data_IF_407445530158
#
_entry.id   IF_407445530158
#
_cell.length_a   1.000
_cell.length_b   1.000
_cell.length_c   1.000
_cell.angle_alpha   90.00
_cell.angle_beta   90.00
_cell.angle_gamma   90.00
#
_symmetry.space_group_name_H-M   'P 1'
#
loop_
_entity.id
_entity.type
_entity.pdbx_description
1 polymer ?
#
# COMPACT_ATOMS: atom_id res chain seq x y z
N UNK A 1 -7.13 14.76 16.75
CA UNK A 1 -6.75 14.80 15.23
C UNK A 1 -5.44 16.10 14.82
N UNK A 2 -4.80 15.60 14.07
CA UNK A 2 -3.18 16.85 13.64
C UNK A 2 -4.20 17.52 12.24
N UNK A 3 -4.58 18.27 12.02
CA UNK A 3 -4.75 18.72 10.76
C UNK A 3 -3.62 19.08 9.82
N UNK A 4 -3.91 18.47 8.75
CA UNK A 4 -2.91 18.80 7.53
C UNK A 4 -3.22 19.94 6.73
N UNK A 5 -2.23 20.95 6.29
CA UNK A 5 -2.97 22.09 5.52
C UNK A 5 -2.52 21.27 4.20
N UNK A 6 -3.62 21.24 3.21
CA UNK A 6 -3.00 20.69 1.67
C UNK A 6 -2.33 21.78 1.27
N UNK A 7 -2.20 23.37 1.49
CA UNK A 7 -1.76 24.29 1.19
C UNK A 7 -0.54 24.57 0.89
N UNK A 8 0.31 24.77 -0.13
CA UNK A 8 2.15 24.81 -0.12
C UNK A 8 2.13 26.22 0.92
N UNK A 9 3.38 25.69 1.69
CA UNK A 9 3.58 26.87 2.78
C UNK A 9 4.63 28.23 1.78
N UNK A 10 4.12 29.34 2.11
CA UNK A 10 4.63 30.26 1.48
C UNK A 10 6.65 30.57 1.67
N UNK A 11 6.32 29.91 2.80
CA UNK A 11 8.69 29.83 3.14
C UNK A 11 9.00 28.94 2.48
N UNK A 12 8.17 27.93 1.88
CA UNK A 12 8.90 26.90 1.50
C UNK A 12 8.17 26.68 -0.17
N UNK A 13 7.66 27.81 -0.74
CA UNK A 13 7.26 28.01 -2.22
C UNK A 13 7.59 29.57 -2.55
N UNK A 14 8.69 28.86 -3.72
CA UNK A 14 8.76 29.92 -4.57
C UNK A 14 7.78 30.88 -5.16
N UNK A 15 8.12 32.27 -4.48
CA UNK A 15 7.02 33.49 -5.21
C UNK A 15 5.85 33.13 -5.06
N UNK A 16 5.40 32.56 -3.79
CA UNK A 16 4.19 32.50 -2.88
C UNK A 16 3.88 33.62 -2.14
N UNK A 17 3.43 34.46 -2.47
CA UNK A 17 2.57 34.95 -1.40
C UNK A 17 1.44 34.69 0.19
N UNK A 18 1.50 34.89 0.96
CA UNK A 18 1.09 34.95 1.61
C UNK A 18 -0.77 34.91 1.97
N UNK A 19 -1.12 35.46 0.72
CA UNK A 19 -2.37 35.43 0.46
C UNK A 19 -2.63 34.38 -0.85
N UNK A 20 -1.65 33.23 -1.22
CA UNK A 20 -1.90 32.12 -1.87
C UNK A 20 -1.67 32.65 -3.80
N UNK A 21 -1.25 34.10 -3.54
CA UNK A 21 -0.90 34.37 -4.96
C UNK A 21 0.51 34.00 -5.53
N UNK A 22 0.60 34.40 -6.84
CA UNK A 22 1.92 34.25 -7.48
C UNK A 22 1.99 35.83 -8.45
N UNK A 23 3.27 36.52 -8.31
CA UNK A 23 3.34 37.50 -9.74
C UNK A 23 2.81 36.74 -11.03
N UNK A 24 2.47 37.52 -12.15
CA UNK A 24 2.27 36.98 -13.22
C UNK A 24 3.23 36.83 -13.81
N UNK A 25 2.94 35.50 -14.75
CA UNK A 25 3.78 34.61 -15.24
C UNK A 25 4.74 33.88 -15.10
N UNK A 26 4.32 33.81 -13.24
CA UNK A 26 4.95 32.34 -12.93
C UNK A 26 3.82 31.49 -12.92
N UNK A 27 4.60 30.46 -12.68
CA UNK A 27 3.34 29.07 -12.62
C UNK A 27 3.30 29.10 -11.31
N UNK A 28 1.72 29.16 -10.53
CA UNK A 28 1.09 29.03 -9.58
C UNK A 28 1.84 27.43 -8.97
N UNK A 29 2.00 27.31 -7.77
CA UNK A 29 2.39 26.28 -7.38
C UNK A 29 1.59 24.99 -7.40
N UNK A 30 1.82 23.96 -7.36
CA UNK A 30 0.92 22.59 -7.54
C UNK A 30 -0.14 22.12 -5.85
N UNK A 31 -1.21 22.32 -6.61
CA UNK A 31 -2.58 22.00 -5.09
C UNK A 31 -2.69 20.79 -4.98
N UNK A 32 -2.37 20.57 -3.60
CA UNK A 32 -2.63 19.24 -2.89
C UNK A 32 -3.71 18.87 -2.19
N UNK A 33 -5.10 18.58 -3.82
CA UNK A 33 -6.02 18.77 -3.45
C UNK A 33 -6.97 17.48 -2.28
N UNK A 34 -5.97 16.28 -1.81
CA UNK A 34 -6.21 15.49 -1.33
C UNK A 34 -5.39 14.62 -0.36
N UNK A 35 -4.97 15.89 0.15
CA UNK A 35 -4.50 15.14 1.71
C UNK A 35 -5.44 14.38 2.55
N UNK A 36 -4.40 13.14 2.68
CA UNK A 36 -5.14 11.68 3.41
C UNK A 36 -6.12 10.96 2.76
N UNK A 37 -6.25 11.07 1.30
CA UNK A 37 -6.95 10.31 0.70
C UNK A 37 -6.41 8.96 0.58
N UNK A 38 -5.76 8.54 0.98
CA UNK A 38 -5.42 7.18 0.73
C UNK A 38 -6.05 6.29 1.57
N UNK A 39 -6.75 4.98 1.46
CA UNK A 39 -7.58 4.54 2.64
C UNK A 39 -6.59 4.11 4.02
N UNK A 40 -7.43 4.55 5.13
CA UNK A 40 -6.48 4.95 5.81
C UNK A 40 -6.23 3.46 6.63
N UNK A 41 -4.57 2.85 6.62
CA UNK A 41 -3.73 1.48 7.14
C UNK A 41 -3.97 0.94 8.58
N UNK A 42 -5.32 1.16 8.80
CA UNK A 42 -5.78 0.81 10.20
C UNK A 42 -5.60 -0.77 10.74
N UNK A 43 -6.11 -1.50 9.50
CA UNK A 43 -6.24 -2.98 9.59
C UNK A 43 -5.08 -3.69 8.92
N UNK A 44 -3.73 -3.23 8.29
CA UNK A 44 -3.00 -3.88 8.13
C UNK A 44 -2.62 -5.11 9.19
N UNK A 45 -2.64 -6.25 8.87
CA UNK A 45 -1.80 -7.59 9.81
C UNK A 45 -0.66 -7.12 10.54
N UNK A 46 -0.55 -7.95 11.39
CA UNK A 46 1.14 -7.36 12.12
C UNK A 46 2.21 -8.06 11.16
N UNK A 47 3.39 -7.08 11.48
CA UNK A 47 4.60 -7.84 10.36
C UNK A 47 4.60 -9.38 10.87
N UNK A 48 4.79 -9.89 9.91
CA UNK A 48 4.35 -11.60 9.57
C UNK A 48 3.48 -12.60 9.74
N UNK A 49 2.06 -11.84 9.83
CA UNK A 49 0.95 -12.70 9.76
C UNK A 49 1.08 -13.56 8.25
N UNK A 50 1.76 -13.40 7.65
CA UNK A 50 2.03 -14.28 5.65
C UNK A 50 2.15 -15.48 6.53
N UNK A 51 3.10 -15.59 7.50
CA UNK A 51 3.83 -17.10 7.41
C UNK A 51 2.47 -18.19 7.98
N UNK A 52 1.22 -17.87 8.71
CA UNK A 52 0.00 -18.83 8.86
C UNK A 52 -0.54 -19.39 7.64
N UNK A 53 -0.60 -18.10 6.74
CA UNK A 53 -1.20 -18.68 5.32
C UNK A 53 -0.32 -19.61 4.62
N UNK A 54 0.90 -19.32 4.45
CA UNK A 54 1.80 -19.42 3.66
C UNK A 54 1.99 -21.20 4.17
N UNK A 55 2.16 -21.50 5.24
CA UNK A 55 2.46 -22.78 6.18
C UNK A 55 1.17 -23.71 5.72
N UNK A 56 -0.16 -23.17 6.20
CA UNK A 56 -1.32 -23.94 5.36
C UNK A 56 -1.29 -24.45 4.15
N UNK A 57 -0.72 -23.37 3.00
CA UNK A 57 -0.94 -23.86 1.76
C UNK A 57 0.28 -24.59 1.42
N UNK A 58 1.50 -24.22 2.21
CA UNK A 58 2.70 -25.71 1.92
C UNK A 58 1.97 -27.28 2.66
N UNK A 59 1.51 -27.13 3.54
CA UNK A 59 0.56 -28.48 3.80
C UNK A 59 -0.41 -28.96 3.03
N UNK A 60 -1.20 -28.25 2.51
CA UNK A 60 -2.27 -28.94 1.69
C UNK A 60 -1.42 -29.66 0.50
N UNK A 61 -0.49 -28.60 -0.18
CA UNK A 61 0.21 -28.90 -1.11
C UNK A 61 1.31 -30.44 -1.05
N UNK A 62 1.22 -30.52 0.12
CA UNK A 62 1.99 -31.55 0.25
C UNK A 62 1.33 -32.70 -0.11
N UNK A 63 0.31 -32.47 0.92
CA UNK A 63 -0.82 -33.91 1.29
C UNK A 63 -1.64 -34.23 0.15
N UNK A 64 -1.73 -32.93 -1.07
CA UNK A 64 -2.12 -33.58 -2.69
C UNK A 64 -0.96 -34.33 -3.04
N UNK A 65 0.15 -34.17 -2.93
CA UNK A 65 1.41 -34.61 -3.77
C UNK A 65 1.10 -35.90 -3.18
N UNK A 66 1.15 -36.30 -2.19
CA UNK A 66 1.38 -37.58 -1.60
C UNK A 66 0.36 -38.33 -1.68
N UNK A 67 -1.03 -38.01 -1.92
CA UNK A 67 -2.00 -38.17 -2.37
C UNK A 67 -1.99 -38.87 -3.95
N UNK A 68 -1.24 -38.33 -5.06
CA UNK A 68 -1.05 -38.54 -6.53
C UNK A 68 0.32 -39.70 -6.80
N UNK A 69 0.97 -39.24 -5.34
CA UNK A 69 2.43 -39.81 -5.71
C UNK A 69 1.90 -41.40 -4.97
N UNK A 70 1.15 -41.81 -4.47
CA UNK A 70 0.42 -43.29 -3.51
C UNK A 70 -0.31 -44.15 -4.64
N UNK A 71 -1.41 -43.03 -5.25
CA UNK A 71 -2.40 -43.22 -6.29
C UNK A 71 -1.47 -43.75 -7.97
N UNK A 72 -0.78 -43.23 -8.11
CA UNK A 72 0.65 -43.59 -9.44
C UNK A 72 1.14 -44.78 -9.15
N UNK A 73 1.30 -44.78 -7.58
CA UNK A 73 2.08 -46.45 -7.68
C UNK A 73 0.92 -47.41 -7.57
N UNK A 74 0.14 -47.38 -6.98
CA UNK A 74 -1.15 -48.17 -7.06
C UNK A 74 -1.38 -48.35 -8.63
N UNK A 75 -1.35 -47.92 -9.50
CA UNK A 75 -1.63 -47.68 -10.76
C UNK A 75 -0.44 -48.80 -11.47
N UNK A 76 0.73 -48.42 -10.58
CA UNK A 76 1.86 -48.85 -11.90
C UNK A 76 2.53 -50.54 -11.20
N UNK A 77 1.87 -50.79 -10.24
CA UNK A 77 1.61 -52.14 -9.51
C UNK A 77 0.69 -52.76 -10.43
#
# INVERSE_FOLDING_TARGET
MTYVNPDPEPERSTGLEPGGGVPPGETPPAESSMPEAGPRETHNPAKGWAKGPLAAILLVVVLVAAFFLVYAIILIL
#
